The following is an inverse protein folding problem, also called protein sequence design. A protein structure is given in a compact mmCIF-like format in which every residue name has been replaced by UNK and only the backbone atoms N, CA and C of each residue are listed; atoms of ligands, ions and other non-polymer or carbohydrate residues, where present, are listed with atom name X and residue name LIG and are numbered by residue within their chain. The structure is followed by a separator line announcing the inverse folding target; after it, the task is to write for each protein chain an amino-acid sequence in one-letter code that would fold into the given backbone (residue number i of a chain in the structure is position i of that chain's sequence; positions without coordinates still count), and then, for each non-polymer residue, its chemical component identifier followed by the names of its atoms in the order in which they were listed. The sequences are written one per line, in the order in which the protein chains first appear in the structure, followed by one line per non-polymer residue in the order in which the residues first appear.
data_IF_339104399505
#
_entry.id   IF_339104399505
#
_cell.length_a   1.000
_cell.length_b   1.000
_cell.length_c   1.000
_cell.angle_alpha   90.00
_cell.angle_beta   90.00
_cell.angle_gamma   90.00
#
_symmetry.space_group_name_H-M   'P 1'
#
loop_
_entity.id
_entity.type
_entity.pdbx_description
1 polymer ?
#
# COMPACT_ATOMS: atom_id res chain seq x y z
N UNK A 1 13.73 2.46 -9.79
CA UNK A 1 14.56 1.74 -8.45
C UNK A 1 14.62 0.23 -8.33
N UNK A 2 16.41 -0.01 -7.71
CA UNK A 2 16.05 -1.40 -7.34
C UNK A 2 15.35 -1.77 -6.21
N UNK A 3 14.84 -3.25 -6.35
CA UNK A 3 14.00 -3.44 -5.24
C UNK A 3 14.61 -3.77 -3.82
N UNK A 4 13.85 -3.37 -3.13
CA UNK A 4 13.87 -3.41 -1.30
C UNK A 4 13.48 -4.60 -1.25
N UNK A 5 14.63 -5.87 -0.98
CA UNK A 5 13.86 -7.55 -0.35
C UNK A 5 13.92 -7.77 1.14
N UNK A 6 12.89 -8.23 1.65
CA UNK A 6 13.08 -8.45 3.30
C UNK A 6 13.87 -9.36 3.28
N UNK A 7 14.10 -8.82 4.96
CA UNK A 7 15.50 -9.75 5.36
C UNK A 7 15.03 -10.66 6.26
N UNK A 8 14.19 -10.74 6.86
CA UNK A 8 13.34 -11.54 7.77
C UNK A 8 12.25 -12.38 6.91
N UNK A 9 11.69 -13.50 7.26
CA UNK A 9 10.42 -13.99 7.05
C UNK A 9 9.00 -12.96 6.99
N UNK A 10 9.37 -11.99 8.31
CA UNK A 10 8.57 -11.19 8.35
C UNK A 10 8.58 -9.82 8.52
N UNK A 11 9.30 -9.51 7.57
CA UNK A 11 9.88 -8.15 7.26
C UNK A 11 9.18 -7.81 5.93
N UNK A 12 8.43 -8.60 5.40
CA UNK A 12 7.49 -8.21 4.20
C UNK A 12 6.72 -7.24 4.15
N UNK A 13 6.14 -6.15 4.94
CA UNK A 13 5.71 -4.89 4.99
C UNK A 13 6.88 -3.69 5.15
N UNK A 14 7.95 -4.28 5.94
CA UNK A 14 8.85 -3.07 5.99
C UNK A 14 9.68 -2.70 4.76
N UNK A 15 9.86 -3.80 4.04
CA UNK A 15 10.22 -3.86 2.49
C UNK A 15 9.43 -3.00 1.68
N UNK A 16 8.13 -3.55 1.63
CA UNK A 16 6.82 -3.11 0.70
C UNK A 16 7.17 -1.52 0.93
N UNK A 17 6.89 -0.98 2.22
CA UNK A 17 6.90 0.12 2.53
C UNK A 17 8.12 1.08 1.89
N UNK A 18 9.24 0.52 2.24
CA UNK A 18 10.59 1.23 1.64
C UNK A 18 10.49 0.89 -0.24
N UNK A 19 10.27 -0.17 -0.60
CA UNK A 19 9.97 0.02 -1.89
C UNK A 19 8.40 1.05 -2.51
N UNK A 20 7.64 1.07 -1.56
CA UNK A 20 5.81 1.83 -2.10
C UNK A 20 7.01 3.66 -2.01
N UNK A 21 7.63 4.02 -0.58
CA UNK A 21 7.52 5.54 -0.56
C UNK A 21 9.04 5.61 -0.96
N UNK A 22 10.12 4.74 -1.59
CA UNK A 22 11.41 5.14 -1.80
C UNK A 22 12.68 5.53 -0.69
N UNK A 23 11.86 5.19 0.26
CA UNK A 23 12.83 5.40 1.55
C UNK A 23 13.60 3.84 1.57
N UNK A 24 14.83 4.25 2.60
CA UNK A 24 16.08 2.80 2.59
C UNK A 24 15.02 2.06 3.37
N UNK A 25 15.36 0.55 3.41
CA UNK A 25 14.99 -0.61 4.72
C UNK A 25 14.70 -0.29 6.25
N UNK A 26 16.02 0.80 6.62
CA UNK A 26 16.77 1.15 7.94
C UNK A 26 15.60 2.12 8.17
N UNK A 27 15.31 3.15 7.56
CA UNK A 27 14.23 4.08 7.79
C UNK A 27 12.76 3.71 7.73
N UNK A 28 12.16 2.55 7.17
CA UNK A 28 11.08 1.95 6.68
C UNK A 28 10.85 1.15 8.31
N UNK A 29 12.09 0.32 8.66
CA UNK A 29 11.87 -0.30 9.69
C UNK A 29 12.27 0.51 11.36
N UNK A 30 12.76 1.57 11.14
CA UNK A 30 12.79 2.95 11.96
C UNK A 30 11.12 3.45 12.63
N UNK A 31 10.80 3.32 11.25
CA UNK A 31 8.70 4.02 11.21
C UNK A 31 7.72 3.03 11.93
N UNK A 32 8.12 1.89 11.87
CA UNK A 32 7.20 0.81 12.17
C UNK A 32 7.64 0.51 14.05
N UNK A 33 9.31 1.47 13.89
CA UNK A 33 9.25 1.09 15.69
C UNK A 33 10.85 -0.15 15.54
N UNK A 34 11.75 -0.11 16.07
CA UNK A 34 12.90 -1.09 16.38
C UNK A 34 12.25 -2.06 17.11
N UNK A 35 11.51 -2.38 18.21
CA UNK A 35 11.31 -3.18 18.99
C UNK A 35 9.71 -4.21 18.71
N UNK A 36 9.17 -3.43 17.07
CA UNK A 36 8.02 -4.24 16.87
C UNK A 36 7.81 -5.51 17.06
N UNK A 37 6.64 -5.58 17.13
CA UNK A 37 6.56 -7.79 17.09
C UNK A 37 6.95 -7.72 15.27
N UNK A 38 7.09 -9.20 15.23
CA UNK A 38 7.04 -9.92 14.18
C UNK A 38 6.19 -9.56 13.14
N UNK A 39 6.14 -9.48 12.13
CA UNK A 39 4.96 -9.06 11.11
C UNK A 39 4.37 -7.68 11.19
N UNK A 40 3.88 -7.03 10.05
CA UNK A 40 3.08 -5.63 9.99
C UNK A 40 1.71 -6.45 9.69
N UNK A 41 0.06 -5.73 10.30
CA UNK A 41 -0.84 -5.49 9.65
C UNK A 41 -0.64 -4.64 8.59
N UNK A 42 -1.54 -4.33 7.79
CA UNK A 42 -2.46 -3.42 6.47
C UNK A 42 -2.44 -2.40 7.15
N UNK A 43 -3.11 -2.40 8.50
CA UNK A 43 -3.31 -0.69 9.50
C UNK A 43 -2.46 -0.18 9.65
N UNK A 44 -1.82 -1.06 10.29
CA UNK A 44 -0.45 -0.30 10.88
C UNK A 44 0.11 0.41 9.83
N UNK A 45 0.33 -0.20 8.46
CA UNK A 45 1.61 -0.01 7.30
C UNK A 45 0.10 1.62 7.14
N UNK A 46 -1.14 1.87 6.96
CA UNK A 46 -1.60 2.94 7.12
C UNK A 46 -1.21 4.29 7.96
N UNK A 47 -1.15 3.73 9.17
CA UNK A 47 -0.60 4.73 10.20
C UNK A 47 0.75 5.28 10.04
N UNK A 48 1.88 4.64 9.63
CA UNK A 48 3.35 4.91 9.23
C UNK A 48 3.14 5.59 8.00
N UNK A 49 2.33 5.22 6.86
CA UNK A 49 1.95 6.39 6.03
C UNK A 49 1.42 7.53 6.31
N UNK A 50 0.30 7.49 6.98
CA UNK A 50 0.32 9.15 7.36
C UNK A 50 1.36 9.73 8.17
N UNK A 51 2.24 9.09 9.06
CA UNK A 51 3.28 9.86 10.01
C UNK A 51 4.56 10.47 9.12
N UNK A 52 4.66 9.71 7.35
CA UNK A 52 5.25 9.93 6.78
C UNK A 52 4.92 10.91 6.03
N UNK A 53 3.83 11.38 6.09
CA UNK A 53 3.12 12.70 4.93
C UNK A 53 2.34 12.07 4.06
N UNK A 54 2.02 10.72 3.77
CA UNK A 54 1.23 10.42 2.90
C UNK A 54 -0.04 10.16 3.30
N UNK A 55 -1.15 10.46 2.31
CA UNK A 55 -2.79 10.21 2.75
C UNK A 55 -3.20 8.86 2.33
N UNK A 56 -2.92 7.82 3.04
CA UNK A 56 -3.38 5.94 2.94
C UNK A 56 -4.96 6.11 2.64
N UNK A 57 -4.89 5.65 1.80
CA UNK A 57 -6.39 5.19 1.33
C UNK A 57 -6.64 3.70 0.75
N UNK A 58 -7.00 3.31 2.37
CA UNK A 58 -7.94 1.72 2.37
C UNK A 58 -8.41 1.56 2.04
N UNK A 59 -8.28 0.36 0.76
CA UNK A 59 -9.84 0.04 0.25
C UNK A 59 -9.84 -2.17 0.10
N UNK A 60 -10.80 -2.87 0.80
CA UNK A 60 -11.15 -3.73 1.14
C UNK A 60 -11.47 -4.32 -0.44
N UNK A 61 -10.79 -5.87 -0.50
CA UNK A 61 -10.42 -6.01 -2.38
C UNK A 61 -11.17 -7.12 -2.19
N UNK A 62 -11.65 -8.53 -3.13
CA UNK A 62 -12.28 -9.57 -2.99
C UNK A 62 -11.79 -10.64 -2.35
N UNK A 63 -10.79 -10.43 -2.15
CA UNK A 63 -9.92 -11.67 -0.91
C UNK A 63 -10.28 -11.46 0.58
N UNK A 64 -10.74 -10.01 0.71
CA UNK A 64 -10.99 -10.13 2.03
C UNK A 64 -12.24 -10.75 2.96
N UNK A 65 -13.09 -10.77 1.98
CA UNK A 65 -14.37 -11.69 2.40
C UNK A 65 -14.02 -12.90 3.01
N UNK A 66 -13.12 -13.46 2.18
CA UNK A 66 -12.72 -14.44 2.52
C UNK A 66 -11.65 -14.98 3.09
N UNK A 67 -10.87 -13.76 4.00
CA UNK A 67 -9.44 -13.95 4.43
C UNK A 67 -10.59 -13.61 6.14
N UNK A 68 -11.33 -12.85 6.07
CA UNK A 68 -12.24 -11.88 7.53
C UNK A 68 -13.29 -13.27 8.05
N UNK A 69 -14.09 -13.58 6.84
CA UNK A 69 -14.79 -14.36 7.40
C UNK A 69 -16.09 -13.97 7.27
N UNK A 70 -15.91 -12.28 6.85
CA UNK A 70 -17.16 -11.34 7.27
C UNK A 70 -17.64 -11.41 5.67
N UNK A 71 -18.66 -12.58 5.13
CA UNK A 71 -19.85 -12.35 4.87
C UNK A 71 -20.40 -11.11 3.59
N UNK A 72 -20.90 -10.20 4.81
CA UNK A 72 -21.31 -8.97 4.33
C UNK A 72 -20.21 -7.99 3.83
N UNK A 73 -19.41 -8.12 3.60
CA UNK A 73 -18.42 -7.01 3.86
C UNK A 73 -18.34 -6.68 2.27
N UNK A 74 -18.28 -4.87 1.95
CA UNK A 74 -18.49 -4.21 0.78
C UNK A 74 -17.18 -4.34 0.21
N UNK A 75 -16.58 -4.61 -0.74
CA UNK A 75 -15.16 -4.69 -1.54
C UNK A 75 -15.14 -3.69 -2.91
N UNK A 76 -14.52 -3.79 -3.31
CA UNK A 76 -13.71 -2.62 -4.33
C UNK A 76 -13.56 -3.78 -5.61
N UNK A 77 -13.62 -3.77 -6.58
CA UNK A 77 -13.13 -4.73 -8.18
C UNK A 77 -11.81 -4.29 -8.00
N UNK A 78 -11.17 -5.00 -8.50
CA UNK A 78 -9.39 -5.27 -8.84
C UNK A 78 -9.55 -3.91 -9.62
N UNK A 79 -10.16 -3.74 -10.61
CA UNK A 79 -10.32 -2.41 -11.83
C UNK A 79 -10.18 -1.45 -10.81
N UNK A 80 -9.42 -1.22 -9.84
CA UNK A 80 -9.80 0.03 -8.92
C UNK A 80 -7.82 -0.07 -9.00
N UNK A 81 -6.99 -0.66 -9.14
CA UNK A 81 -5.95 -1.24 -9.15
C UNK A 81 -5.37 -0.27 -10.20
N UNK A 82 -5.17 1.19 -10.45
CA UNK A 82 -4.70 1.49 -11.28
C UNK A 82 -3.21 2.54 -11.20
N UNK A 83 -3.11 2.69 -9.64
CA UNK A 83 -2.22 3.60 -8.84
C UNK A 83 -1.53 2.96 -8.22
N UNK A 84 -0.12 3.48 -8.09
CA UNK A 84 0.49 2.40 -7.08
C UNK A 84 -0.26 2.44 -5.49
N UNK A 85 -0.24 1.30 -5.01
CA UNK A 85 -0.47 0.65 -3.84
C UNK A 85 0.43 -0.04 -3.22
N UNK A 86 0.25 -0.40 -1.57
CA UNK A 86 0.80 -1.79 -0.90
C UNK A 86 -0.79 -2.64 -0.68
N UNK A 87 -0.23 -3.60 -1.40
CA UNK A 87 -1.57 -4.69 -1.44
C UNK A 87 -0.91 -5.73 -0.13
N UNK A 88 -2.20 -6.16 0.14
CA UNK A 88 -2.34 -7.19 1.55
C UNK A 88 -2.35 -8.30 0.31
N UNK A 89 -1.94 -9.41 0.35
CA UNK A 89 -2.12 -10.48 -0.49
C UNK A 89 -2.46 -11.91 0.48
N UNK A 90 -2.63 -13.27 -0.02
CA UNK A 90 -2.40 -14.23 0.58
C UNK A 90 -1.68 -15.29 -0.73
N UNK A 91 -0.72 -15.39 0.03
CA UNK A 91 0.47 -16.58 -0.81
C UNK A 91 0.63 -18.01 0.31
N UNK A 92 0.59 -19.15 -0.52
CA UNK A 92 0.50 -20.14 0.51
C UNK A 92 -0.11 -20.47 1.71
N UNK A 93 -1.29 -19.69 1.87
CA UNK A 93 -1.87 -19.69 3.31
C UNK A 93 -1.38 -18.88 4.38
N UNK A 94 -0.13 -18.23 3.56
CA UNK A 94 0.35 -16.70 4.65
C UNK A 94 -0.20 -15.79 4.44
N UNK A 95 -0.46 -14.96 5.51
CA UNK A 95 -0.14 -13.31 4.53
C UNK A 95 1.03 -12.68 4.35
N UNK A 96 0.77 -11.54 3.38
CA UNK A 96 1.94 -11.27 2.88
C UNK A 96 1.38 -9.59 2.58
N UNK A 97 2.65 -8.98 2.38
CA UNK A 97 2.39 -7.56 1.90
C UNK A 97 3.90 -7.61 0.63
N UNK A 98 2.75 -6.99 -0.67
CA UNK A 98 3.90 -6.43 -1.57
C UNK A 98 3.20 -5.47 -1.95
N UNK A 99 4.31 -4.47 -2.89
CA UNK A 99 4.09 -3.00 -3.40
C UNK A 99 3.54 -3.09 -4.96
N UNK A 100 2.62 -2.78 -5.59
CA UNK A 100 2.04 -2.61 -6.87
C UNK A 100 2.50 -1.19 -7.36
N UNK A 101 3.22 -1.23 -8.61
CA UNK A 101 3.32 0.09 -9.00
C UNK A 101 2.59 0.95 -9.86
N UNK A 102 1.24 0.43 -10.36
CA UNK A 102 0.15 0.52 -11.32
C UNK A 102 0.27 -0.71 -11.72
N UNK A 103 1.33 -1.66 -12.57
CA UNK A 103 1.14 -2.16 -13.34
C UNK A 103 1.86 -3.67 -13.22
N UNK A 104 2.76 -3.22 -12.12
CA UNK A 104 3.51 -4.71 -12.07
C UNK A 104 3.26 -4.86 -10.20
N UNK A 105 3.63 -6.44 -9.95
CA UNK A 105 3.99 -6.39 -8.18
C UNK A 105 5.38 -6.61 -8.32
N UNK A 106 6.03 -5.91 -7.10
CA UNK A 106 7.28 -6.23 -6.75
C UNK A 106 7.38 -6.41 -5.44
N UNK A 107 7.30 -7.89 -4.75
CA UNK A 107 7.52 -8.82 -3.80
C UNK A 107 8.72 -8.73 -3.52
N UNK A 108 8.68 -7.99 -2.21
CA UNK A 108 10.35 -8.08 -1.49
C UNK A 108 10.66 -9.75 -0.68
N UNK A 109 10.02 -10.69 -1.35
CA UNK A 109 10.40 -11.97 -1.05
C UNK A 109 11.86 -12.23 -1.88
N UNK A 110 13.19 -12.84 -1.38
CA UNK A 110 14.19 -12.82 -1.88
C UNK A 110 14.42 -13.82 -2.89
N UNK A 111 13.20 -14.94 -3.15
CA UNK A 111 13.34 -15.21 -4.10
C UNK A 111 11.56 -15.04 -5.13
N UNK A 112 11.22 -14.43 -5.06
CA UNK A 112 10.47 -13.73 -6.42
C UNK A 112 11.02 -13.03 -7.31
N UNK A 113 10.79 -13.18 -7.76
CA UNK A 113 10.99 -12.52 -9.22
C UNK A 113 10.56 -10.74 -9.17
N UNK A 114 11.46 -10.44 -10.07
CA UNK A 114 11.88 -9.16 -10.16
C UNK A 114 10.47 -7.95 -10.06
N UNK A 115 9.56 -8.96 -10.78
CA UNK A 115 7.93 -8.34 -11.08
C UNK A 115 7.44 -9.21 -11.64
N UNK A 116 6.15 -9.16 -10.50
CA UNK A 116 5.05 -10.49 -11.05
C UNK A 116 3.64 -9.73 -11.47
N UNK A 117 2.77 -10.35 -11.29
CA UNK A 117 1.41 -10.21 -12.40
C UNK A 117 0.41 -10.55 -10.44
N UNK A 118 -0.58 -9.40 -10.32
CA UNK A 118 -1.34 -9.59 -9.32
C UNK A 118 -1.69 -11.20 -9.19
N UNK A 119 -2.35 -11.85 -10.31
CA UNK A 119 -3.05 -12.87 -10.39
C UNK A 119 -1.85 -14.15 -10.02
N UNK A 120 -0.69 -13.84 -9.71
CA UNK A 120 0.33 -14.94 -9.09
C UNK A 120 -0.37 -15.11 -7.29
N UNK A 121 -0.74 -14.61 -6.93
CA UNK A 121 -1.33 -14.93 -5.45
C UNK A 121 -2.64 -15.36 -5.11
N UNK A 122 -3.10 -16.27 -4.14
CA UNK A 122 -3.70 -16.98 -3.87
C UNK A 122 -5.45 -16.18 -3.84
N UNK A 123 -5.13 -14.65 -3.36
CA UNK A 123 -6.38 -13.90 -3.21
C UNK A 123 -5.23 -12.86 -3.00
N UNK A 124 -5.91 -11.48 -3.50
CA UNK A 124 -5.66 -10.20 -2.98
C UNK A 124 -6.66 -9.66 -1.97
N UNK A 125 -6.25 -9.15 -0.92
CA UNK A 125 -7.05 -8.86 -0.10
C UNK A 125 -7.37 -7.50 0.34
N UNK A 126 -6.50 -6.79 0.46
CA UNK A 126 -6.54 -5.09 0.67
C UNK A 126 -5.62 -4.14 -0.26
N UNK A 127 -5.78 -3.49 -0.43
CA UNK A 127 -5.25 -2.75 -1.30
C UNK A 127 -4.84 -1.06 -0.14
N UNK A 128 -4.04 -0.20 -0.26
CA UNK A 128 -3.53 1.05 0.72
C UNK A 128 -2.56 1.65 -0.68
N UNK A 129 -3.82 2.73 -0.94
CA UNK A 129 -3.01 3.75 -2.14
C UNK A 129 -1.68 4.56 -1.30
N UNK A 130 -1.14 4.68 -2.54
CA UNK A 130 -0.10 5.92 -1.31
C UNK A 130 0.09 6.70 -2.19
N UNK A 131 -0.51 8.26 -1.67
CA UNK A 131 -0.88 9.28 -2.13
C UNK A 131 -0.26 10.09 -1.42
N UNK A 132 0.68 11.05 -1.69
CA UNK A 132 1.48 12.34 -1.39
C UNK A 132 0.61 13.10 -0.98
N UNK A 133 0.63 13.03 0.41
CA UNK A 133 -0.32 14.62 1.01
C UNK A 133 -0.53 15.84 0.06
N UNK A 134 0.60 16.31 -0.07
CA UNK A 134 0.67 17.59 -1.41
C UNK A 134 -0.41 17.60 -2.41
N UNK A 135 -0.21 16.31 -3.36
CA UNK A 135 -1.14 16.62 -4.15
C UNK A 135 -2.68 16.50 -3.95
N UNK A 136 -2.60 16.07 -2.68
CA UNK A 136 -4.32 16.19 -2.14
C UNK A 136 -4.69 17.69 -1.69
N UNK A 137 -4.16 18.33 -0.95
CA UNK A 137 -4.31 19.56 -0.60
C UNK A 137 -4.07 20.91 -1.62
N UNK A 138 -3.27 20.26 -2.71
CA UNK A 138 -2.70 21.22 -3.83
C UNK A 138 -4.62 21.48 -4.78
N UNK A 139 -4.82 19.99 -5.42
CA UNK A 139 -6.04 20.17 -6.01
C UNK A 139 -6.90 20.89 -4.96
N UNK A 140 -7.25 20.80 -3.59
CA UNK A 140 -8.27 21.35 -3.28
C UNK A 140 -8.28 23.16 -3.53
N UNK A 141 -6.68 23.66 -3.56
CA UNK A 141 -6.14 25.05 -3.61
C UNK A 141 -6.66 25.41 -5.13
N UNK A 142 -6.27 24.48 -5.59
CA UNK A 142 -7.14 25.16 -7.09
C UNK A 142 -8.53 25.21 -7.51
N UNK A 143 -9.34 24.01 -6.73
CA UNK A 143 -10.79 24.27 -6.55
C UNK A 143 -11.13 25.40 -6.15
N UNK A 144 -10.90 26.01 -4.84
CA UNK A 144 -10.76 27.33 -4.31
C UNK A 144 -10.92 28.20 -4.58
N UNK A 145 -9.66 28.32 -5.51
CA UNK A 145 -8.94 29.95 -6.25
C UNK A 145 -9.81 29.63 -7.78
N UNK A 146 -10.33 28.59 -8.65
CA UNK A 146 -10.91 28.97 -9.46
C UNK A 146 -12.59 29.02 -9.27
N UNK A 147 -13.34 28.91 -8.05
CA UNK A 147 -14.76 29.92 -7.35
C UNK A 147 -14.67 31.65 -7.06
N UNK A 148 -13.33 31.60 -6.36
CA UNK A 148 -12.95 33.22 -6.20
C UNK A 148 -12.25 34.12 -7.44
N UNK A 149 -11.86 33.33 -8.68
CA UNK A 149 -12.02 34.38 -10.09
C UNK A 149 -13.59 34.22 -10.66
N UNK A 150 -14.62 33.92 -10.13
CA UNK A 150 -16.02 33.79 -11.32
C UNK A 150 -16.73 34.76 -10.37
N UNK A 151 -16.49 35.99 -9.74
CA UNK A 151 -17.49 36.79 -9.13
C UNK A 151 -16.58 38.33 -9.49
N UNK A 152 -16.48 38.80 -10.46
CA UNK A 152 -16.49 40.01 -10.69
C UNK A 152 -17.64 40.65 -12.12
N UNK A 153 -18.34 41.78 -11.27
CA UNK A 153 -19.23 42.10 -12.17
C UNK A 153 -20.18 42.01 -13.04
#
# INVERSE_FOLDING_TARGET
MAKVKQRLATDCGVATLANATGITYEQAQEAYGTDRAPGVSIQETCAVLLELGYLPVYVPLPGFVKASGLHSAKTAAYNVLKSPAILQVLSNGVIHQVFFDGKNVIDPSPKAPESNSIFVYQSVIDAVFVIKAEHVLRSNALVCGQIAGGISA
#
